data_IF_465959768307
#
_entry.id   IF_465959768307
#
_cell.length_a   1.000
_cell.length_b   1.000
_cell.length_c   1.000
_cell.angle_alpha   90.00
_cell.angle_beta   90.00
_cell.angle_gamma   90.00
#
_symmetry.space_group_name_H-M   'P 1'
#
loop_
_entity.id
_entity.type
_entity.pdbx_description
1 polymer ?
#
# COMPACT_ATOMS: atom_id res chain seq x y z
N UNK A 1 -35.78 -48.71 50.14
CA UNK A 1 -35.34 -47.11 50.16
C UNK A 1 -33.99 -47.17 50.12
N UNK A 2 -33.05 -48.27 50.14
CA UNK A 2 -31.44 -48.09 50.08
C UNK A 2 -31.08 -48.08 48.99
N UNK A 3 -31.40 -49.04 47.65
CA UNK A 3 -31.23 -49.16 46.97
C UNK A 3 -31.14 -48.59 45.76
N UNK A 4 -31.91 -47.49 45.42
CA UNK A 4 -32.42 -46.62 44.57
C UNK A 4 -31.60 -45.08 44.50
N UNK A 5 -31.10 -45.03 45.36
CA UNK A 5 -29.34 -44.02 46.33
C UNK A 5 -28.44 -44.35 45.45
N UNK A 6 -27.98 -45.72 45.33
CA UNK A 6 -26.80 -46.49 44.61
C UNK A 6 -26.63 -46.32 42.99
N UNK A 7 -27.69 -46.21 42.35
CA UNK A 7 -27.78 -46.20 40.99
C UNK A 7 -27.75 -44.52 40.58
N UNK A 8 -28.62 -43.59 40.93
CA UNK A 8 -28.17 -42.22 40.81
C UNK A 8 -26.26 -41.36 41.44
N UNK A 9 -25.72 -42.57 42.43
CA UNK A 9 -24.10 -41.81 42.24
C UNK A 9 -23.75 -42.15 40.94
N UNK A 10 -23.50 -43.58 40.55
CA UNK A 10 -23.16 -44.18 39.52
C UNK A 10 -23.23 -43.24 38.49
N UNK A 11 -24.37 -42.85 37.91
CA UNK A 11 -24.46 -42.13 36.55
C UNK A 11 -23.95 -40.48 36.46
N UNK A 12 -23.56 -40.27 38.00
CA UNK A 12 -22.74 -38.91 38.30
C UNK A 12 -21.41 -38.28 37.74
N UNK A 13 -20.59 -40.05 37.98
CA UNK A 13 -19.42 -40.14 37.34
C UNK A 13 -18.71 -40.21 35.43
N UNK A 14 -19.47 -40.35 35.14
CA UNK A 14 -19.35 -40.84 33.48
C UNK A 14 -19.47 -39.66 33.21
N UNK A 15 -20.06 -38.25 33.66
CA UNK A 15 -20.32 -36.86 32.74
C UNK A 15 -18.99 -36.42 32.77
N UNK A 16 -17.90 -36.47 32.82
CA UNK A 16 -16.83 -35.54 32.83
C UNK A 16 -15.59 -36.21 31.60
N UNK A 17 -15.81 -37.17 30.86
CA UNK A 17 -15.19 -37.48 29.72
C UNK A 17 -15.80 -36.61 28.65
N UNK A 18 -15.17 -35.15 29.30
CA UNK A 18 -14.89 -33.58 27.93
C UNK A 18 -14.02 -34.65 26.98
N UNK A 19 -14.03 -35.30 25.50
CA UNK A 19 -13.18 -35.21 24.48
C UNK A 19 -12.80 -34.02 24.37
N UNK A 20 -11.66 -33.37 24.93
CA UNK A 20 -10.78 -32.48 24.24
C UNK A 20 -10.09 -32.75 23.02
N UNK A 21 -11.08 -32.18 22.11
CA UNK A 21 -10.83 -32.69 21.11
C UNK A 21 -9.66 -31.48 20.43
N UNK A 22 -8.37 -32.27 20.50
CA UNK A 22 -6.91 -31.26 20.00
C UNK A 22 -7.63 -30.35 18.50
N UNK A 23 -7.20 -29.10 19.52
CA UNK A 23 -7.67 -27.90 18.14
C UNK A 23 -6.98 -28.07 16.95
N UNK A 24 -7.57 -27.68 16.00
CA UNK A 24 -7.09 -28.29 14.38
C UNK A 24 -6.01 -27.28 14.18
N UNK A 25 -4.85 -27.73 13.50
CA UNK A 25 -3.84 -27.40 13.31
C UNK A 25 -4.17 -25.84 12.81
N UNK A 26 -3.38 -25.00 12.54
CA UNK A 26 -3.52 -23.87 12.31
C UNK A 26 -3.15 -23.80 10.28
N UNK A 27 -4.32 -23.28 9.71
CA UNK A 27 -3.83 -23.23 8.35
C UNK A 27 -2.96 -21.97 7.55
N UNK A 28 -3.47 -20.73 8.44
CA UNK A 28 -2.73 -19.72 8.41
C UNK A 28 -1.00 -19.57 8.48
N UNK A 29 -0.71 -18.95 7.30
CA UNK A 29 0.64 -18.70 7.31
C UNK A 29 1.78 -17.28 7.06
N UNK A 30 1.12 -16.34 7.96
CA UNK A 30 1.76 -15.01 7.88
C UNK A 30 2.53 -14.52 8.30
N UNK A 31 3.50 -13.79 8.04
CA UNK A 31 4.20 -12.71 8.48
C UNK A 31 3.22 -11.90 9.17
N UNK A 32 2.41 -11.31 10.33
CA UNK A 32 2.17 -10.78 11.40
C UNK A 32 2.45 -9.32 11.57
N UNK A 33 4.06 -8.95 11.47
CA UNK A 33 4.59 -7.94 11.95
C UNK A 33 6.31 -8.26 12.17
N UNK A 34 6.63 -7.28 12.59
CA UNK A 34 8.18 -7.39 12.81
C UNK A 34 8.38 -6.91 14.43
N UNK A 35 9.34 -7.92 14.77
CA UNK A 35 9.46 -8.32 16.67
C UNK A 35 10.14 -6.43 16.94
N UNK A 36 9.40 -6.41 18.01
CA UNK A 36 9.49 -4.87 18.86
C UNK A 36 10.54 -4.63 19.26
N UNK A 37 11.38 -6.45 19.79
CA UNK A 37 12.75 -6.15 20.53
C UNK A 37 13.75 -5.68 19.41
N UNK A 38 13.51 -6.42 18.57
CA UNK A 38 14.32 -6.28 17.16
C UNK A 38 14.57 -5.03 16.37
N UNK A 39 12.96 -3.94 16.27
CA UNK A 39 13.14 -2.84 16.29
C UNK A 39 13.79 -1.67 17.05
N UNK A 40 13.62 -2.12 18.60
CA UNK A 40 13.68 -0.86 19.14
C UNK A 40 15.63 -1.19 18.83
N UNK A 41 16.46 -2.17 18.96
CA UNK A 41 17.81 -2.56 18.84
C UNK A 41 18.18 -1.66 17.48
N UNK A 42 17.47 -1.35 16.71
CA UNK A 42 18.30 -1.34 15.33
C UNK A 42 17.13 -0.01 15.12
N UNK A 43 17.12 1.40 16.11
CA UNK A 43 16.58 2.22 15.70
C UNK A 43 17.50 3.29 15.07
N UNK A 44 19.19 2.88 15.43
CA UNK A 44 19.88 3.74 14.75
C UNK A 44 20.14 3.56 12.71
N UNK A 45 19.36 2.53 12.70
CA UNK A 45 19.75 2.01 11.45
C UNK A 45 18.56 2.02 10.52
N UNK A 46 17.64 2.05 10.95
CA UNK A 46 15.89 1.88 10.68
C UNK A 46 15.59 3.62 10.86
N UNK A 47 14.63 3.61 9.77
CA UNK A 47 13.58 4.79 9.35
C UNK A 47 12.54 4.52 9.89
N UNK A 48 11.53 4.55 11.09
CA UNK A 48 10.67 4.56 10.85
C UNK A 48 9.81 3.10 11.26
N UNK A 49 8.69 2.62 10.92
CA UNK A 49 8.86 1.36 10.64
C UNK A 49 8.37 0.77 9.82
N UNK A 50 8.76 -0.68 9.80
CA UNK A 50 8.60 -1.19 8.39
C UNK A 50 7.16 -1.64 7.96
N UNK A 51 7.26 -1.73 6.73
CA UNK A 51 5.71 -1.72 6.17
C UNK A 51 5.48 -3.64 5.54
N UNK A 52 4.76 -4.06 6.26
CA UNK A 52 4.48 -5.65 6.03
C UNK A 52 2.92 -5.66 5.07
N UNK A 53 3.34 -6.25 4.25
CA UNK A 53 1.93 -6.19 2.97
C UNK A 53 2.10 -7.99 3.02
N UNK A 54 1.08 -8.35 1.89
CA UNK A 54 0.70 -9.28 1.98
C UNK A 54 1.79 -10.52 1.65
N UNK A 55 2.65 -9.61 0.93
CA UNK A 55 4.17 -11.17 0.33
C UNK A 55 5.23 -10.04 0.00
N UNK A 56 5.64 -8.99 1.03
CA UNK A 56 6.63 -8.07 1.24
C UNK A 56 6.99 -7.72 2.52
N UNK A 57 7.87 -7.43 3.09
CA UNK A 57 8.01 -6.70 4.29
C UNK A 57 9.14 -5.94 3.50
N UNK A 58 8.99 -4.53 3.87
CA UNK A 58 10.18 -3.18 3.32
C UNK A 58 10.73 -2.49 4.68
N UNK A 59 12.02 -2.43 5.12
CA UNK A 59 12.40 -1.66 5.89
C UNK A 59 12.91 -0.57 4.91
N UNK A 60 12.87 0.80 6.01
CA UNK A 60 13.70 1.97 5.41
C UNK A 60 14.76 2.31 5.82
N UNK A 61 15.58 2.48 5.38
CA UNK A 61 17.20 3.15 6.13
C UNK A 61 17.57 4.27 5.02
N UNK A 62 18.58 4.89 5.78
CA UNK A 62 19.43 6.32 5.54
C UNK A 62 20.45 5.83 4.13
N UNK A 63 20.48 6.26 3.28
CA UNK A 63 21.62 6.37 2.28
C UNK A 63 23.40 5.77 2.80
N UNK A 64 23.17 4.69 2.67
CA UNK A 64 24.57 4.24 2.67
C UNK A 64 24.98 3.98 4.35
N UNK A 65 23.30 3.42 4.58
CA UNK A 65 23.48 2.67 5.92
C UNK A 65 23.91 0.93 5.16
N UNK A 66 25.00 0.06 6.48
CA UNK A 66 25.49 -1.27 5.68
C UNK A 66 23.72 -2.21 6.35
N UNK A 67 24.19 -2.72 4.92
CA UNK A 67 23.02 -4.06 5.11
C UNK A 67 23.68 -5.25 4.74
N UNK A 68 24.48 -5.04 4.94
CA UNK A 68 25.34 -6.37 4.71
C UNK A 68 25.00 -7.70 5.61
N UNK A 69 24.66 -7.53 6.63
CA UNK A 69 24.37 -8.12 7.83
C UNK A 69 23.41 -8.13 8.98
N UNK A 70 22.29 -8.12 7.94
CA UNK A 70 20.82 -7.71 9.28
C UNK A 70 20.21 -9.00 9.41
N UNK A 71 19.59 -9.20 10.97
CA UNK A 71 18.78 -10.35 11.32
C UNK A 71 17.99 -10.14 11.51
N UNK A 72 16.70 -9.46 10.66
CA UNK A 72 15.39 -9.27 11.26
C UNK A 72 14.54 -10.40 12.06
N UNK A 73 13.81 -9.51 12.83
CA UNK A 73 12.46 -10.83 13.62
C UNK A 73 11.32 -10.78 13.30
N UNK A 74 10.53 -11.77 12.82
CA UNK A 74 9.17 -11.45 12.42
C UNK A 74 8.82 -12.20 13.47
N UNK A 75 6.73 -11.56 13.90
CA UNK A 75 5.96 -12.23 14.25
C UNK A 75 5.48 -13.13 13.09
N UNK A 76 5.15 -14.10 13.34
CA UNK A 76 4.31 -15.05 12.57
C UNK A 76 2.84 -15.64 12.70
N UNK A 77 2.00 -15.84 12.37
CA UNK A 77 0.58 -16.78 12.71
C UNK A 77 1.00 -17.92 13.56
N UNK A 78 0.40 -17.81 14.71
CA UNK A 78 0.56 -19.19 15.37
C UNK A 78 0.90 -20.59 15.23
N UNK A 79 1.98 -20.79 15.51
CA UNK A 79 1.98 -22.48 14.74
C UNK A 79 3.18 -22.22 13.43
N UNK A 80 2.76 -21.46 12.63
CA UNK A 80 3.71 -20.60 11.51
C UNK A 80 5.34 -20.93 11.80
N UNK A 81 5.84 -21.30 10.62
CA UNK A 81 7.67 -21.62 10.21
C UNK A 81 7.65 -20.32 9.47
N UNK A 82 8.96 -19.80 9.61
CA UNK A 82 9.88 -18.98 8.80
C UNK A 82 10.94 -19.71 8.42
N UNK A 83 11.28 -20.00 6.99
CA UNK A 83 12.30 -20.55 6.12
C UNK A 83 12.97 -19.41 5.23
N UNK A 84 13.95 -19.98 4.73
CA UNK A 84 14.79 -19.50 3.66
C UNK A 84 15.77 -20.31 2.96
N UNK A 85 16.24 -20.46 1.94
CA UNK A 85 17.59 -20.96 1.06
C UNK A 85 18.82 -20.42 2.04
N UNK A 86 19.44 -21.40 2.40
CA UNK A 86 21.13 -21.18 3.05
C UNK A 86 21.64 -21.03 1.58
N UNK A 87 23.12 -19.97 1.63
CA UNK A 87 24.13 -20.63 0.67
C UNK A 87 24.55 -21.98 0.46
N UNK A 88 24.55 -23.08 1.33
CA UNK A 88 24.39 -24.32 1.20
C UNK A 88 23.10 -24.52 -0.23
N UNK A 89 22.01 -24.25 -0.44
CA UNK A 89 21.34 -24.17 -1.61
C UNK A 89 20.07 -24.97 -0.58
N UNK A 90 20.25 -25.40 0.63
CA UNK A 90 19.00 -25.61 1.54
C UNK A 90 18.61 -24.60 2.19
N UNK A 91 16.97 -25.15 2.13
CA UNK A 91 15.70 -25.00 3.28
C UNK A 91 16.04 -24.55 4.53
N UNK A 92 15.73 -23.59 5.37
CA UNK A 92 15.90 -23.64 6.81
C UNK A 92 15.55 -22.97 8.07
N UNK A 93 15.45 -22.82 8.77
CA UNK A 93 14.62 -21.83 9.41
C UNK A 93 15.51 -20.69 9.48
N UNK A 94 14.87 -19.23 9.29
CA UNK A 94 15.40 -18.29 9.06
C UNK A 94 15.07 -17.03 9.48
N UNK A 95 14.54 -17.02 11.10
CA UNK A 95 13.50 -15.73 11.45
C UNK A 95 14.89 -15.65 12.67
N UNK A 96 15.29 -14.37 11.95
CA UNK A 96 16.36 -13.60 13.19
C UNK A 96 17.25 -14.60 12.61
N UNK A 97 17.79 -14.82 11.27
CA UNK A 97 18.77 -15.63 10.53
C UNK A 97 19.67 -14.02 9.82
N UNK A 98 21.12 -13.79 10.38
CA UNK A 98 21.60 -13.12 9.48
C UNK A 98 22.43 -13.30 8.28
N UNK A 99 21.71 -12.00 6.82
CA UNK A 99 21.75 -11.98 5.61
C UNK A 99 22.35 -10.89 5.38
N UNK A 100 22.73 -11.16 4.00
CA UNK A 100 22.88 -9.86 3.34
C UNK A 100 21.51 -9.07 2.16
N UNK A 101 21.26 -7.74 2.54
CA UNK A 101 19.97 -7.34 2.05
C UNK A 101 20.20 -5.96 1.54
N UNK A 102 21.75 -6.44 0.61
CA UNK A 102 21.78 -5.60 -0.77
C UNK A 102 21.24 -5.92 -1.93
N UNK A 103 20.81 -7.11 -2.13
CA UNK A 103 19.34 -7.49 -2.51
C UNK A 103 18.44 -7.55 -1.69
N UNK A 104 16.63 -7.85 -2.32
CA UNK A 104 16.20 -7.90 -1.94
C UNK A 104 16.19 -9.72 -1.34
N UNK A 105 15.60 -10.15 -0.16
CA UNK A 105 15.82 -11.67 0.27
C UNK A 105 14.56 -12.74 0.29
N UNK A 106 14.42 -13.56 -0.39
CA UNK A 106 12.77 -14.36 -0.34
C UNK A 106 13.03 -15.27 1.17
N UNK A 107 12.02 -15.54 1.87
CA UNK A 107 11.46 -15.85 2.69
C UNK A 107 9.97 -16.84 2.40
N UNK A 108 9.80 -18.12 3.48
CA UNK A 108 9.15 -18.79 2.98
C UNK A 108 8.26 -19.32 4.02
N UNK A 109 7.32 -18.82 4.66
CA UNK A 109 6.31 -19.20 5.45
C UNK A 109 5.70 -20.60 5.44
N UNK A 110 5.07 -21.18 6.24
CA UNK A 110 4.60 -22.62 6.21
C UNK A 110 3.63 -22.72 7.34
N UNK A 111 2.59 -23.24 7.50
CA UNK A 111 1.27 -23.32 8.26
C UNK A 111 2.02 -24.46 9.05
N UNK A 112 1.35 -24.77 10.45
CA UNK A 112 1.42 -25.79 11.24
C UNK A 112 0.91 -26.85 11.09
N UNK A 113 -0.16 -26.97 9.70
CA UNK A 113 -0.61 -28.35 9.47
C UNK A 113 0.57 -28.25 8.43
N UNK A 114 1.52 -27.98 7.90
CA UNK A 114 2.48 -27.78 6.71
C UNK A 114 1.76 -28.24 5.25
N UNK A 115 0.31 -27.84 5.05
CA UNK A 115 -0.15 -27.80 3.82
C UNK A 115 0.06 -26.48 3.34
N UNK A 116 -0.13 -25.35 3.73
CA UNK A 116 -0.14 -23.87 3.06
C UNK A 116 1.47 -23.50 3.25
N UNK A 117 1.64 -22.37 2.33
CA UNK A 117 3.26 -21.71 2.29
C UNK A 117 2.91 -20.44 1.64
N UNK A 118 3.95 -19.73 1.89
CA UNK A 118 3.36 -18.25 1.04
C UNK A 118 5.28 -17.66 1.11
N UNK A 119 5.34 -17.09 0.16
CA UNK A 119 6.48 -16.71 -0.49
C UNK A 119 6.45 -15.18 0.19
N UNK A 120 7.56 -14.19 1.29
CA UNK A 120 7.64 -13.35 1.07
C UNK A 120 8.91 -12.50 0.84
N UNK A 121 8.80 -11.61 0.25
CA UNK A 121 9.96 -10.65 -0.32
C UNK A 121 10.34 -9.68 0.81
N UNK A 122 11.86 -9.77 1.39
CA UNK A 122 12.04 -9.15 2.62
C UNK A 122 13.56 -7.65 1.99
N UNK A 123 13.27 -6.77 2.19
CA UNK A 123 14.06 -5.30 1.23
C UNK A 123 14.17 -4.22 2.44
N UNK A 124 15.78 -4.36 2.17
CA UNK A 124 16.22 -2.73 3.11
C UNK A 124 16.16 -2.08 1.78
N UNK A 125 15.41 -0.79 2.07
CA UNK A 125 15.13 0.26 0.59
C UNK A 125 15.84 1.64 1.65
N UNK A 126 16.30 2.50 0.53
CA UNK A 126 16.50 4.15 0.87
C UNK A 126 14.92 4.56 0.33
N UNK A 127 14.91 5.45 1.38
CA UNK A 127 13.56 6.40 1.42
C UNK A 127 13.45 7.57 0.51
N UNK A 128 15.09 7.73 -0.03
CA UNK A 128 14.80 8.34 -1.23
C UNK A 128 14.30 8.61 -2.58
N UNK A 129 13.04 9.86 -2.70
CA UNK A 129 12.22 9.33 -3.98
C UNK A 129 13.32 9.87 -5.16
N UNK A 130 12.65 9.19 -5.91
CA UNK A 130 12.99 9.65 -7.78
C UNK A 130 12.54 10.71 -7.79
N UNK A 131 13.54 11.71 -8.77
CA UNK A 131 12.34 13.03 -9.25
C UNK A 131 11.60 12.69 -10.13
N UNK A 132 11.62 11.26 -11.45
CA UNK A 132 10.60 11.21 -12.52
C UNK A 132 10.42 9.39 -11.88
N UNK A 133 8.69 9.99 -12.70
CA UNK A 133 8.19 8.18 -12.88
C UNK A 133 7.20 8.29 -14.20
N UNK A 134 7.94 7.31 -15.27
CA UNK A 134 7.31 6.87 -16.22
C UNK A 134 5.83 5.29 -16.27
N UNK A 135 5.77 4.65 -14.84
CA UNK A 135 5.48 3.98 -14.60
C UNK A 135 5.47 2.50 -15.82
N UNK A 136 6.79 2.43 -16.26
CA UNK A 136 7.14 1.36 -17.06
C UNK A 136 7.08 0.30 -16.82
N UNK A 137 7.45 0.29 -15.08
CA UNK A 137 8.11 -1.26 -14.62
C UNK A 137 6.33 -1.51 -13.77
N UNK A 138 5.71 -2.86 -14.33
CA UNK A 138 4.42 -3.44 -13.79
C UNK A 138 4.45 -4.69 -13.75
N UNK A 139 3.92 -5.21 -12.96
CA UNK A 139 4.03 -6.81 -12.86
C UNK A 139 2.71 -7.25 -12.09
N UNK A 140 2.02 -8.38 -13.05
CA UNK A 140 0.57 -9.21 -11.76
C UNK A 140 0.90 -9.36 -10.28
N UNK A 141 0.07 -9.20 -9.54
CA UNK A 141 0.44 -9.99 -8.01
C UNK A 141 0.55 -11.31 -8.24
N UNK A 142 0.91 -11.89 -7.37
CA UNK A 142 1.52 -13.31 -7.42
C UNK A 142 -0.19 -14.07 -7.78
N UNK A 143 -1.05 -13.70 -7.83
CA UNK A 143 -2.31 -14.71 -8.58
C UNK A 143 -2.86 -14.58 -9.54
N UNK A 144 -2.07 -13.09 -10.16
CA UNK A 144 -2.28 -12.75 -11.38
C UNK A 144 -3.56 -12.12 -11.94
N UNK A 145 -4.22 -11.19 -10.69
CA UNK A 145 -5.52 -10.98 -10.67
C UNK A 145 -5.55 -9.22 -11.33
N UNK A 146 -4.33 -8.48 -10.51
CA UNK A 146 -4.17 -6.89 -10.93
C UNK A 146 -2.99 -7.16 -11.18
N UNK A 147 -2.43 -5.82 -11.54
CA UNK A 147 -1.00 -5.39 -11.57
C UNK A 147 -0.34 -4.29 -10.16
N UNK A 148 1.13 -4.68 -10.34
CA UNK A 148 1.20 -3.66 -9.32
C UNK A 148 2.40 -3.13 -9.94
N UNK A 149 2.83 -1.43 -9.35
CA UNK A 149 3.77 -0.87 -9.73
C UNK A 149 5.56 -0.78 -9.14
N UNK A 150 6.34 -0.84 -9.50
CA UNK A 150 7.52 -0.44 -9.25
C UNK A 150 8.30 0.03 -9.38
N UNK A 151 9.70 0.62 -9.05
CA UNK A 151 10.61 1.75 -9.62
C UNK A 151 11.82 0.82 -9.65
N UNK A 152 13.17 0.53 -10.82
CA UNK A 152 13.89 0.41 -10.72
C UNK A 152 14.92 1.58 -10.77
N UNK A 153 16.21 1.21 -9.98
CA UNK A 153 17.34 2.56 -10.11
C UNK A 153 18.46 1.95 -11.41
N UNK A 154 18.07 2.67 -12.32
CA UNK A 154 19.07 2.53 -13.44
C UNK A 154 20.39 2.41 -13.59
N UNK A 155 21.11 2.86 -12.49
CA UNK A 155 22.08 2.92 -12.04
C UNK A 155 22.71 1.71 -10.86
N UNK A 156 21.22 0.70 -10.83
CA UNK A 156 21.69 -0.82 -10.20
C UNK A 156 21.49 -1.70 -10.70
N UNK A 157 23.33 -2.13 -11.25
CA UNK A 157 23.37 -3.28 -12.17
C UNK A 157 22.50 -4.53 -11.62
N UNK A 158 22.11 -4.91 -10.31
CA UNK A 158 21.06 -5.69 -10.10
C UNK A 158 19.59 -5.64 -10.61
N UNK A 159 19.09 -4.40 -11.15
CA UNK A 159 17.87 -4.34 -11.20
C UNK A 159 16.69 -4.48 -9.55
N UNK A 160 17.10 -3.67 -8.72
CA UNK A 160 16.22 -4.14 -7.14
C UNK A 160 15.20 -3.42 -7.56
N UNK A 161 13.96 -4.12 -7.85
CA UNK A 161 12.59 -3.58 -7.48
C UNK A 161 12.07 -2.89 -6.25
N UNK A 162 11.89 -1.68 -6.36
CA UNK A 162 11.50 -0.64 -5.49
C UNK A 162 9.81 -0.67 -5.50
N UNK A 163 8.93 -1.18 -4.43
CA UNK A 163 7.42 -1.28 -4.53
C UNK A 163 7.04 0.60 -3.71
N UNK A 164 7.67 1.49 -4.33
CA UNK A 164 6.88 2.99 -3.91
C UNK A 164 5.52 3.10 -3.93
N UNK A 165 4.80 2.12 -4.74
CA UNK A 165 3.73 2.62 -5.66
C UNK A 165 2.50 1.54 -4.49
N UNK A 166 1.27 1.98 -4.49
CA UNK A 166 0.10 1.84 -4.02
C UNK A 166 -1.09 1.75 -4.68
N UNK A 167 -2.02 0.80 -4.63
CA UNK A 167 -3.31 1.38 -5.56
C UNK A 167 -4.46 0.83 -4.68
N UNK A 168 -5.96 1.14 -5.06
CA UNK A 168 -6.74 0.39 -4.31
C UNK A 168 -7.03 -1.17 -4.92
N UNK A 169 -6.65 -1.35 -5.77
CA UNK A 169 -6.35 -2.85 -6.45
C UNK A 169 -6.81 -3.83 -5.45
N UNK A 170 -6.02 -3.75 -4.66
CA UNK A 170 -5.89 -4.89 -3.28
C UNK A 170 -7.18 -5.08 -2.75
N UNK A 171 -7.80 -3.56 -2.59
CA UNK A 171 -9.37 -3.66 -1.77
C UNK A 171 -10.51 -3.85 -3.06
N UNK A 172 -10.51 -3.76 -4.35
CA UNK A 172 -11.49 -4.05 -4.91
C UNK A 172 -11.70 -4.92 -5.33
N UNK A 173 -10.21 -6.02 -5.38
CA UNK A 173 -10.43 -7.68 -5.53
C UNK A 173 -11.52 -8.41 -4.47
N UNK A 174 -12.10 -7.28 -3.27
CA UNK A 174 -12.63 -8.04 -2.31
C UNK A 174 -14.40 -8.24 -2.69
N UNK A 175 -14.28 -7.46 -3.58
CA UNK A 175 -15.55 -7.17 -4.62
C UNK A 175 -15.89 -8.32 -5.20
N UNK A 176 -15.06 -9.39 -5.87
CA UNK A 176 -15.20 -10.39 -6.83
C UNK A 176 -15.76 -9.61 -8.33
N UNK A 177 -15.64 -8.27 -8.36
CA UNK A 177 -16.12 -7.35 -10.01
C UNK A 177 -14.42 -8.01 -10.96
N UNK A 178 -13.35 -7.78 -10.56
CA UNK A 178 -12.22 -8.43 -11.22
C UNK A 178 -11.94 -9.53 -11.37
N UNK A 179 -12.39 -9.63 -12.49
CA UNK A 179 -12.30 -11.67 -13.27
C UNK A 179 -11.16 -11.50 -13.98
N UNK A 180 -10.94 -10.24 -14.82
CA UNK A 180 -9.74 -10.41 -15.26
C UNK A 180 -8.82 -8.82 -15.09
N UNK A 181 -7.20 -8.76 -15.02
CA UNK A 181 -6.38 -7.67 -14.72
C UNK A 181 -7.49 -6.47 -15.55
N UNK A 182 -7.28 -6.40 -16.76
CA UNK A 182 -8.39 -4.98 -17.45
C UNK A 182 -9.37 -4.72 -17.07
N UNK A 183 -10.06 -5.28 -15.67
CA UNK A 183 -11.16 -4.63 -14.98
C UNK A 183 -10.93 -4.51 -13.22
N UNK A 184 -9.95 -4.17 -12.87
CA UNK A 184 -9.69 -3.45 -11.60
C UNK A 184 -9.15 -1.76 -12.50
N UNK A 185 -9.91 -1.31 -11.23
CA UNK A 185 -9.66 0.06 -11.25
C UNK A 185 -8.39 0.57 -12.31
N UNK A 186 -7.12 0.45 -11.75
CA UNK A 186 -6.04 0.75 -12.06
C UNK A 186 -5.54 -0.21 -12.77
N UNK A 187 -4.88 0.26 -13.96
CA UNK A 187 -4.40 -0.78 -15.06
C UNK A 187 -3.34 0.37 -15.86
N UNK A 188 -2.12 -0.97 -15.99
CA UNK A 188 -0.86 -0.21 -17.42
C UNK A 188 -1.88 0.05 -18.38
N UNK A 189 -1.27 0.58 -19.56
CA UNK A 189 -2.05 0.62 -20.83
C UNK A 189 -0.36 1.17 -21.99
N UNK A 190 -0.38 -0.51 -22.42
CA UNK A 190 1.16 0.04 -23.34
C UNK A 190 1.13 0.62 -24.04
N UNK A 191 2.05 0.70 -24.73
CA UNK A 191 1.95 2.13 -25.81
C UNK A 191 1.36 3.30 -25.97
N UNK A 192 0.29 3.59 -24.93
CA UNK A 192 -0.81 4.41 -24.53
C UNK A 192 -0.57 6.01 -23.92
N UNK A 193 0.86 6.08 -23.35
CA UNK A 193 1.90 7.39 -23.12
C UNK A 193 1.66 8.25 -24.27
N UNK A 194 2.15 9.39 -24.18
CA UNK A 194 2.18 10.16 -24.53
C UNK A 194 3.14 10.57 -26.23
N UNK A 195 4.52 9.79 -25.55
CA UNK A 195 6.26 9.46 -26.21
C UNK A 195 5.64 7.49 -27.19
N UNK A 196 4.67 7.25 -26.80
CA UNK A 196 4.64 5.96 -27.01
C UNK A 196 4.75 4.62 -25.97
N UNK A 197 5.49 5.42 -24.78
CA UNK A 197 5.78 4.61 -23.33
C UNK A 197 4.80 4.14 -23.06
N UNK A 198 4.58 3.37 -21.92
CA UNK A 198 3.27 2.76 -21.38
C UNK A 198 2.87 3.78 -20.35
N UNK A 199 1.43 3.87 -20.19
CA UNK A 199 1.04 5.04 -19.30
C UNK A 199 -0.12 4.31 -18.32
N UNK A 200 -0.33 4.92 -16.66
CA UNK A 200 -1.13 3.96 -15.92
C UNK A 200 -2.55 4.46 -16.61
N UNK A 201 -3.69 4.06 -16.64
CA UNK A 201 -5.20 3.72 -16.39
C UNK A 201 -5.57 4.06 -15.15
N UNK A 202 -6.79 5.14 -15.08
CA UNK A 202 -7.34 4.76 -13.40
C UNK A 202 -8.90 5.28 -14.17
N UNK A 203 -9.74 3.91 -13.26
CA UNK A 203 -11.19 3.84 -13.63
C UNK A 203 -12.15 3.88 -12.58
N UNK A 204 -13.00 4.75 -12.30
CA UNK A 204 -14.20 4.91 -11.17
C UNK A 204 -14.99 3.82 -11.63
N UNK A 205 -14.50 2.54 -10.70
CA UNK A 205 -15.25 1.26 -11.02
C UNK A 205 -16.68 0.53 -10.19
N UNK A 206 -17.69 0.27 -10.21
CA UNK A 206 -18.83 0.14 -9.81
C UNK A 206 -18.02 -1.67 -8.68
N UNK A 207 -18.32 -1.41 -7.41
CA UNK A 207 -18.27 -2.33 -6.33
C UNK A 207 -19.29 -3.45 -6.24
N UNK A 208 -20.59 -2.76 -6.82
CA UNK A 208 -21.79 -3.56 -7.10
C UNK A 208 -22.27 -4.33 -5.39
N UNK A 209 -23.15 -5.55 -5.99
CA UNK A 209 -23.58 -5.44 -4.91
C UNK A 209 -22.86 -6.00 -2.96
N UNK A 210 -21.68 -6.44 -3.46
CA UNK A 210 -20.30 -6.41 -2.37
C UNK A 210 -20.15 -5.06 -1.45
N UNK A 211 -19.63 -4.02 -2.16
CA UNK A 211 -19.50 -2.49 -1.57
C UNK A 211 -21.10 -1.72 -1.13
N UNK A 212 -21.96 -2.19 -2.48
CA UNK A 212 -23.17 -1.19 -1.84
C UNK A 212 -23.79 -1.70 -0.10
N UNK A 213 -23.50 -3.27 -0.08
CA UNK A 213 -24.49 -3.76 1.28
C UNK A 213 -23.83 -3.14 2.23
N UNK A 214 -22.62 -2.92 2.36
CA UNK A 214 -21.40 -2.91 3.62
C UNK A 214 -22.19 -1.91 4.46
N UNK A 215 -22.13 -1.63 5.82
CA UNK A 215 -22.42 -1.14 7.01
C UNK A 215 -22.57 0.31 6.71
N UNK A 216 -21.00 0.62 5.71
CA UNK A 216 -20.75 1.85 5.47
C UNK A 216 -20.47 1.50 3.96
N UNK A 217 -21.60 1.79 2.75
CA UNK A 217 -21.70 1.75 1.86
C UNK A 217 -20.40 2.37 0.75
N UNK A 218 -20.27 1.69 -0.07
CA UNK A 218 -18.93 2.12 -1.01
C UNK A 218 -19.21 1.68 -2.39
N UNK A 219 -20.22 2.35 -3.00
CA UNK A 219 -20.76 2.24 -4.26
C UNK A 219 -19.92 1.90 -5.43
N UNK A 220 -19.09 2.59 -5.45
CA UNK A 220 -17.47 3.05 -6.30
C UNK A 220 -16.47 2.42 -5.56
N UNK A 221 -15.26 2.35 -6.52
CA UNK A 221 -13.98 2.33 -6.00
C UNK A 221 -13.60 2.78 -7.53
N UNK A 222 -12.89 4.18 -6.72
CA UNK A 222 -12.21 5.48 -7.70
C UNK A 222 -10.76 4.37 -8.20
N UNK A 223 -10.06 4.63 -9.55
CA UNK A 223 -8.94 4.01 -9.81
C UNK A 223 -8.10 5.17 -9.59
N UNK A 224 -6.74 4.77 -8.50
CA UNK A 224 -6.07 5.34 -7.84
C UNK A 224 -4.48 4.86 -7.71
N UNK A 225 -3.73 5.68 -8.43
CA UNK A 225 -1.96 5.12 -7.60
C UNK A 225 -1.76 6.37 -7.02
N UNK A 226 -0.76 6.03 -5.84
CA UNK A 226 -0.34 6.94 -5.03
C UNK A 226 1.54 6.43 -4.57
N UNK A 227 1.97 7.21 -4.35
CA UNK A 227 3.25 6.87 -3.27
C UNK A 227 3.12 6.37 -1.70
N UNK A 228 3.28 5.33 -1.57
CA UNK A 228 2.83 4.49 -0.03
C UNK A 228 2.05 3.15 0.16
N UNK A 229 1.31 3.15 0.97
CA UNK A 229 1.17 1.42 1.38
C UNK A 229 -0.41 1.28 1.09
N UNK A 230 -0.83 0.00 0.63
CA UNK A 230 -2.37 -0.18 0.80
C UNK A 230 -2.72 -1.05 1.72
N UNK A 231 -3.70 -0.82 2.88
CA UNK A 231 -3.21 -2.21 3.44
C UNK A 231 -5.22 -2.61 3.65
N UNK A 232 -5.03 -3.82 2.48
CA UNK A 232 -5.91 -4.55 2.88
C UNK A 232 -7.28 -5.01 3.80
N UNK A 233 -6.73 -5.17 5.26
CA UNK A 233 -7.15 -5.32 6.12
C UNK A 233 -8.14 -4.64 6.78
N UNK A 234 -7.86 -2.90 6.21
CA UNK A 234 -8.80 -1.84 6.80
C UNK A 234 -9.55 -1.72 5.93
N UNK A 235 -9.98 -2.14 4.34
CA UNK A 235 -10.19 -1.86 3.24
C UNK A 235 -11.82 -1.53 3.72
N UNK A 236 -13.06 -2.61 4.15
CA UNK A 236 -13.92 -2.72 4.05
C UNK A 236 -14.15 -1.93 5.70
N UNK A 237 -13.98 -1.82 6.88
CA UNK A 237 -13.81 -1.46 7.95
C UNK A 237 -14.04 0.50 7.91
N UNK A 238 -12.54 0.57 7.58
CA UNK A 238 -11.86 1.89 7.98
C UNK A 238 -10.81 2.17 6.66
N UNK A 239 -11.79 2.32 5.38
CA UNK A 239 -11.31 2.32 4.26
C UNK A 239 -9.85 3.46 3.87
N UNK A 240 -10.49 5.02 4.39
CA UNK A 240 -9.71 5.81 4.89
C UNK A 240 -8.52 5.58 5.51
N UNK A 241 -8.12 4.81 6.43
CA UNK A 241 -7.12 4.36 7.38
C UNK A 241 -6.54 3.08 6.17
N UNK A 242 -7.05 2.16 5.46
CA UNK A 242 -6.19 1.63 4.67
C UNK A 242 -5.62 2.16 3.92
N UNK A 243 -5.29 3.25 3.21
CA UNK A 243 -3.95 4.04 2.56
C UNK A 243 -3.38 4.47 3.78
N UNK A 244 -2.02 4.58 3.21
CA UNK A 244 -0.94 5.30 4.59
C UNK A 244 -0.06 5.98 3.29
N UNK A 245 0.17 6.85 3.04
CA UNK A 245 0.39 8.20 2.24
C UNK A 245 1.82 8.62 2.34
N UNK A 246 3.02 8.70 1.04
CA UNK A 246 4.29 9.48 1.21
C UNK A 246 5.43 8.68 2.58
N UNK A 247 5.63 7.71 2.25
CA UNK A 247 6.73 7.01 2.23
C UNK A 247 8.06 7.08 2.24
N UNK A 248 8.21 7.72 1.21
CA UNK A 248 9.24 8.66 0.75
C UNK A 248 9.89 9.79 1.19
N UNK A 249 11.00 9.89 1.94
CA UNK A 249 11.86 11.36 2.39
C UNK A 249 12.10 12.26 1.12
N UNK A 250 11.87 13.67 1.32
CA UNK A 250 12.08 14.23 0.18
C UNK A 250 13.89 14.70 0.08
N UNK A 251 14.56 14.92 -1.06
CA UNK A 251 15.79 15.61 -1.19
C UNK A 251 16.19 17.01 -0.87
N UNK A 252 15.10 18.11 -1.10
CA UNK A 252 15.20 19.46 -1.33
C UNK A 252 14.04 19.77 -1.17
N UNK A 253 13.77 21.04 -1.48
CA UNK A 253 13.41 21.98 -1.30
C UNK A 253 12.40 22.00 -2.61
N UNK A 254 10.78 21.45 -2.50
CA UNK A 254 10.15 20.76 -3.40
C UNK A 254 9.80 22.38 -4.34
N UNK A 255 9.74 22.39 -5.91
CA UNK A 255 9.29 23.36 -6.92
C UNK A 255 8.16 23.28 -7.20
N UNK A 256 8.15 22.22 -7.80
CA UNK A 256 6.79 21.59 -9.06
C UNK A 256 6.38 20.16 -9.48
N UNK A 257 5.10 19.81 -9.34
CA UNK A 257 4.66 18.76 -10.05
C UNK A 257 4.58 18.94 -11.25
N UNK A 258 4.76 17.84 -11.86
CA UNK A 258 5.01 18.15 -13.78
C UNK A 258 4.19 16.52 -13.69
N UNK A 259 3.96 16.38 -15.05
CA UNK A 259 3.28 15.30 -15.52
C UNK A 259 2.66 15.95 -16.76
N UNK A 260 1.84 14.42 -17.30
CA UNK A 260 0.85 14.92 -18.23
C UNK A 260 -0.37 14.16 -18.35
N UNK A 261 -1.45 14.36 -18.30
CA UNK A 261 -2.90 13.43 -17.89
C UNK A 261 -3.67 13.99 -19.24
N UNK A 262 -4.98 12.77 -19.49
CA UNK A 262 -5.86 13.07 -20.22
C UNK A 262 -7.21 12.50 -19.19
N UNK A 263 -8.14 13.03 -18.83
CA UNK A 263 -9.15 12.80 -18.30
C UNK A 263 -10.81 12.96 -19.09
N UNK A 264 -11.69 12.18 -18.74
CA UNK A 264 -13.15 11.87 -19.31
C UNK A 264 -13.69 11.62 -17.97
N UNK A 265 -14.71 13.07 -17.73
CA UNK A 265 -15.71 12.10 -16.32
C UNK A 265 -16.69 11.50 -16.49
N UNK A 266 -17.10 10.61 -16.18
CA UNK A 266 -18.20 9.86 -16.31
C UNK A 266 -19.72 10.40 -16.47
N UNK A 267 -20.87 9.95 -17.12
CA UNK A 267 -21.98 10.61 -16.67
C UNK A 267 -22.74 11.11 -15.72
N UNK A 268 -22.70 9.71 -14.49
CA UNK A 268 -23.78 10.20 -13.76
C UNK A 268 -22.98 10.26 -12.41
N UNK A 269 -23.08 11.44 -11.19
CA UNK A 269 -22.32 11.31 -10.18
C UNK A 269 -23.28 11.27 -9.21
N UNK A 270 -22.57 10.16 -8.34
CA UNK A 270 -23.67 9.45 -7.56
C UNK A 270 -22.75 9.75 -5.93
N UNK A 271 -23.93 9.83 -4.90
CA UNK A 271 -22.95 9.68 -3.55
C UNK A 271 -22.85 8.40 -3.16
N UNK A 272 -22.06 8.01 -1.83
CA UNK A 272 -22.34 6.93 -1.10
C UNK A 272 -23.71 6.20 -1.19
N UNK A 273 -24.72 6.53 -0.90
CA UNK A 273 -25.97 6.44 -0.83
C UNK A 273 -26.49 5.80 -2.18
N UNK A 274 -25.85 6.01 -3.41
CA UNK A 274 -26.28 5.61 -5.06
C UNK A 274 -27.28 7.09 -5.47
N UNK A 275 -27.45 8.15 -4.25
CA UNK A 275 -27.91 8.89 -4.76
C UNK A 275 -27.52 9.94 -5.95
N UNK A 276 -28.56 10.29 -7.09
CA UNK A 276 -27.79 10.76 -7.98
C UNK A 276 -27.73 12.21 -7.63
N UNK A 277 -26.69 12.86 -8.15
CA UNK A 277 -26.38 13.96 -7.64
C UNK A 277 -26.28 15.16 -9.17
N UNK A 278 -27.60 15.32 -9.89
CA UNK A 278 -27.45 16.05 -11.27
C UNK A 278 -26.88 17.44 -11.20
N UNK A 279 -26.44 17.73 -10.48
CA UNK A 279 -25.91 19.41 -10.61
C UNK A 279 -24.33 19.12 -10.23
N UNK A 280 -23.46 17.83 -10.19
CA UNK A 280 -22.70 17.98 -9.81
C UNK A 280 -21.42 16.61 -11.25
N UNK A 281 -20.72 17.50 -11.60
CA UNK A 281 -19.51 16.32 -12.29
C UNK A 281 -18.36 15.81 -11.76
N UNK A 282 -18.44 14.45 -11.80
CA UNK A 282 -16.68 13.98 -11.53
C UNK A 282 -15.62 14.99 -12.22
N UNK A 283 -14.48 15.24 -11.36
CA UNK A 283 -13.64 15.35 -11.22
C UNK A 283 -12.31 14.61 -10.84
N UNK A 284 -11.39 14.33 -11.64
CA UNK A 284 -10.03 13.92 -11.43
C UNK A 284 -9.14 14.54 -10.48
N UNK A 285 -8.15 13.64 -9.59
CA UNK A 285 -6.96 14.63 -8.63
C UNK A 285 -5.86 14.28 -9.04
N UNK A 286 -4.96 14.86 -8.77
CA UNK A 286 -3.76 14.50 -8.96
C UNK A 286 -2.83 15.75 -7.95
N UNK A 287 -2.50 15.45 -7.09
CA UNK A 287 -1.30 16.21 -6.31
C UNK A 287 -0.31 15.59 -5.54
N UNK A 288 0.51 16.39 -5.00
CA UNK A 288 1.54 15.80 -4.50
C UNK A 288 1.92 17.16 -3.18
N UNK A 289 2.42 16.47 -1.74
CA UNK A 289 2.55 17.23 -0.54
C UNK A 289 3.51 16.91 -0.32
N UNK A 290 4.38 17.51 0.76
CA UNK A 290 5.75 17.55 1.92
C UNK A 290 5.13 18.18 2.93
N UNK A 291 5.23 16.69 3.81
CA UNK A 291 4.77 17.41 4.99
C UNK A 291 6.07 16.24 6.13
N UNK A 292 6.01 17.23 7.28
CA UNK A 292 7.08 17.06 8.62
C UNK A 292 6.79 15.55 8.89
N UNK A 293 7.75 14.95 9.27
CA UNK A 293 8.35 13.83 10.07
C UNK A 293 9.19 13.75 10.99
N UNK A 294 8.84 12.38 11.77
CA UNK A 294 9.71 12.06 12.95
C UNK A 294 10.31 11.04 12.31
N UNK A 295 11.59 11.08 11.82
CA UNK A 295 12.50 9.87 11.47
C UNK A 295 12.64 9.05 12.49
N UNK A 296 12.31 8.99 13.81
CA UNK A 296 12.50 8.12 15.00
C UNK A 296 10.81 7.31 15.00
N UNK A 297 9.91 8.14 14.90
CA UNK A 297 8.83 7.61 14.91
C UNK A 297 7.62 8.11 13.50
N UNK A 298 8.13 7.72 12.20
CA UNK A 298 7.93 7.72 11.44
C UNK A 298 6.17 7.29 11.07
N UNK A 299 5.67 8.28 11.14
CA UNK A 299 3.82 8.72 10.81
C UNK A 299 3.82 8.85 9.62
N UNK A 300 3.30 8.11 8.37
CA UNK A 300 2.90 8.55 7.16
C UNK A 300 1.25 9.03 7.61
N UNK A 301 0.75 10.00 6.50
CA UNK A 301 -0.76 10.70 5.97
C UNK A 301 -1.70 9.50 5.58
N UNK A 302 -2.66 9.37 6.49
CA UNK A 302 -3.78 8.52 5.57
C UNK A 302 -5.18 9.03 5.47
N UNK A 303 -5.66 8.43 4.58
CA UNK A 303 -7.13 8.90 3.64
C UNK A 303 -7.43 10.45 4.53
N UNK A 304 -7.62 10.35 5.52
CA UNK A 304 -8.20 11.47 6.38
C UNK A 304 -8.06 13.03 6.66
N UNK A 305 -6.44 12.87 6.63
CA UNK A 305 -5.38 13.63 6.50
C UNK A 305 -4.56 14.04 5.33
N UNK A 306 -4.25 13.59 4.68
CA UNK A 306 -3.55 13.47 3.21
C UNK A 306 -3.10 15.39 2.88
N UNK A 307 -4.66 15.59 2.67
CA UNK A 307 -4.85 17.07 1.83
C UNK A 307 -5.52 18.16 3.33
N UNK A 308 -5.10 17.75 4.69
CA UNK A 308 -5.49 18.17 5.50
C UNK A 308 -5.17 18.51 7.31
N UNK A 309 -3.80 17.85 7.09
CA UNK A 309 -2.93 17.89 8.00
C UNK A 309 -2.24 18.91 8.27
N UNK A 310 -1.94 19.34 9.77
CA UNK A 310 -1.15 20.52 10.08
C UNK A 310 0.18 20.01 9.69
N UNK A 311 0.60 18.81 9.62
CA UNK A 311 1.88 18.12 9.10
C UNK A 311 2.30 19.16 8.07
N UNK A 312 1.39 18.79 6.95
CA UNK A 312 1.71 19.25 5.60
C UNK A 312 2.58 21.02 5.26
N UNK A 313 3.18 20.91 4.71
CA UNK A 313 4.57 22.51 4.56
C UNK A 313 4.18 22.61 3.03
N UNK A 314 3.99 21.98 2.06
CA UNK A 314 4.01 22.59 0.51
C UNK A 314 2.64 21.22 0.01
N UNK A 315 1.72 22.33 -0.85
CA UNK A 315 1.10 21.26 -1.58
C UNK A 315 1.51 21.73 -3.25
N UNK A 316 0.85 20.72 -4.01
CA UNK A 316 0.94 20.97 -5.37
C UNK A 316 -0.40 20.49 -5.83
N UNK A 317 -1.20 20.44 -6.37
CA UNK A 317 -2.59 20.16 -6.61
C UNK A 317 -3.38 20.78 -7.87
N UNK A 318 -3.39 20.15 -9.15
CA UNK A 318 -4.43 20.57 -10.37
C UNK A 318 -5.70 21.30 -9.62
N UNK A 319 -6.10 22.73 -9.01
CA UNK A 319 -7.08 23.16 -9.04
C UNK A 319 -8.48 22.38 -9.68
N UNK A 320 -8.15 22.82 -11.05
CA UNK A 320 -9.50 22.30 -11.52
C UNK A 320 -8.57 21.72 -13.18
N UNK A 321 -8.66 20.39 -12.97
CA UNK A 321 -8.43 19.38 -14.22
C UNK A 321 -8.66 19.75 -16.02
N UNK A 322 -10.12 20.22 -15.90
CA UNK A 322 -11.17 19.95 -17.05
C UNK A 322 -10.93 18.52 -17.23
N UNK A 323 -11.41 18.04 -18.67
CA UNK A 323 -11.62 17.27 -19.46
C UNK A 323 -10.97 17.30 -20.46
N UNK A 324 -9.67 16.78 -20.70
CA UNK A 324 -8.64 17.31 -22.01
C UNK A 324 -8.96 15.70 -22.38
N UNK A 325 -8.94 15.47 -23.99
CA UNK A 325 -8.85 14.32 -24.62
C UNK A 325 -8.04 13.63 -25.06
N UNK A 326 -6.69 15.31 -25.04
CA UNK A 326 -5.95 14.55 -25.54
C UNK A 326 -4.39 14.85 -24.66
N UNK A 327 -3.40 14.04 -24.69
CA UNK A 327 -2.39 14.30 -23.48
C UNK A 327 -2.01 15.67 -23.44
N UNK A 328 -2.40 16.45 -21.88
CA UNK A 328 -2.25 17.70 -21.71
C UNK A 328 -0.99 18.11 -20.79
N UNK A 329 -0.29 18.46 -21.14
CA UNK A 329 1.26 18.51 -19.98
C UNK A 329 0.67 19.52 -18.84
N UNK A 330 1.26 19.22 -17.56
CA UNK A 330 0.78 20.33 -16.35
C UNK A 330 2.17 20.71 -15.68
N UNK A 331 2.30 21.71 -15.07
CA UNK A 331 3.02 22.16 -14.08
C UNK A 331 2.72 22.86 -12.83
N UNK A 332 2.40 22.24 -11.91
CA UNK A 332 1.53 22.59 -10.83
C UNK A 332 2.69 22.79 -9.88
N UNK A 333 2.90 24.22 -9.57
CA UNK A 333 4.15 24.64 -8.40
C UNK A 333 3.64 24.37 -7.05
N UNK A 334 4.46 24.37 -6.40
CA UNK A 334 4.52 23.44 -5.01
C UNK A 334 4.26 24.95 -4.11
N UNK A 335 3.12 25.38 -3.40
CA UNK A 335 2.54 26.71 -2.52
C UNK A 335 2.86 26.10 -1.16
N UNK A 336 3.55 27.22 -0.32
CA UNK A 336 3.60 26.85 1.17
C UNK A 336 2.48 26.97 1.89
N UNK A 337 2.32 25.98 2.79
CA UNK A 337 1.38 25.91 3.61
C UNK A 337 0.64 27.64 4.25
N UNK A 338 -0.19 28.09 4.79
CA UNK A 338 -0.32 28.91 5.75
C UNK A 338 0.36 28.84 6.96
N UNK A 339 1.05 29.71 7.71
CA UNK A 339 1.80 29.53 8.74
C UNK A 339 2.46 28.44 8.88
N UNK A 340 3.04 27.67 7.61
CA UNK A 340 4.45 26.95 7.60
C UNK A 340 5.93 27.93 6.95
N UNK A 341 6.84 26.90 7.27
CA UNK A 341 7.93 27.28 6.61
C UNK A 341 8.85 25.78 6.71
N UNK A 342 9.27 26.29 5.66
CA UNK A 342 10.90 25.18 5.08
C UNK A 342 12.20 25.28 5.67
N UNK A 343 12.36 24.20 6.68
CA UNK A 343 13.94 24.53 6.99
C UNK A 343 14.62 23.62 6.33
N UNK A 344 15.79 23.73 5.63
CA UNK A 344 16.50 22.83 4.91
C UNK A 344 17.40 22.16 5.57
N UNK A 345 17.39 22.21 6.64
CA UNK A 345 18.71 21.51 7.60
C UNK A 345 17.84 20.28 8.56
N UNK A 346 16.29 20.16 7.55
CA UNK A 346 15.50 19.14 8.31
C UNK A 346 15.47 17.86 7.22
N UNK A 347 15.83 18.19 6.01
CA UNK A 347 16.12 17.64 4.69
C UNK A 347 17.28 16.89 5.24
N UNK A 348 18.18 17.08 5.59
CA UNK A 348 19.38 16.04 6.32
C UNK A 348 19.20 15.47 7.37
N UNK A 349 18.18 15.65 7.90
CA UNK A 349 17.67 14.50 9.16
C UNK A 349 16.23 14.13 8.87
N UNK A 350 16.16 13.40 7.37
CA UNK A 350 15.01 13.14 6.73
C UNK A 350 14.09 13.24 7.75
N UNK A 351 13.84 14.44 8.02
CA UNK A 351 12.37 15.37 8.39
C UNK A 351 11.68 15.51 8.11
N UNK A 352 11.42 15.88 6.75
CA UNK A 352 10.41 15.44 5.75
C UNK A 352 10.06 14.64 4.70
N UNK A 353 8.38 14.28 4.55
CA UNK A 353 8.07 13.34 3.51
C UNK A 353 7.30 14.02 2.21
N UNK A 354 7.54 13.24 1.45
CA UNK A 354 6.20 13.03 0.23
C UNK A 354 5.48 12.24 -0.53
N UNK A 355 4.35 12.68 -0.18
CA UNK A 355 3.30 12.10 -1.18
C UNK A 355 2.66 12.45 -2.31
N UNK A 356 2.79 11.43 -3.47
CA UNK A 356 2.04 11.79 -5.06
C UNK A 356 1.35 10.69 -4.72
N UNK A 357 0.04 11.51 -5.47
CA UNK A 357 -1.53 10.89 -5.41
C UNK A 357 -1.71 11.50 -7.16
N UNK A 358 -2.63 10.36 -7.80
CA UNK A 358 -3.54 10.67 -8.91
C UNK A 358 -4.93 9.37 -8.58
N UNK A 359 -5.82 9.81 -8.76
CA UNK A 359 -7.21 9.34 -8.21
C UNK A 359 -8.57 9.64 -9.92
N UNK A 360 -8.64 8.83 -10.18
CA UNK A 360 -10.05 9.03 -11.34
C UNK A 360 -11.26 9.79 -10.78
N UNK A 361 -11.28 10.05 -9.78
CA UNK A 361 -12.39 10.46 -8.92
C UNK A 361 -11.95 11.25 -7.79
N UNK A 362 -12.30 12.59 -7.53
CA UNK A 362 -11.94 13.52 -6.34
C UNK A 362 -12.04 13.06 -4.64
N UNK A 363 -13.87 12.86 -4.91
CA UNK A 363 -14.05 12.51 -3.55
C UNK A 363 -14.48 10.97 -3.57
N UNK A 364 -13.50 10.00 -4.71
CA UNK A 364 -12.77 8.47 -4.76
C UNK A 364 -13.35 7.98 -3.11
N UNK A 365 -12.27 8.78 -2.46
CA UNK A 365 -11.91 7.97 -0.93
C UNK A 365 -13.44 8.47 0.02
N UNK A 366 -14.33 9.36 -0.55
CA UNK A 366 -15.94 9.38 0.32
C UNK A 366 -16.68 8.68 -0.41
N UNK A 367 -16.01 7.65 -1.28
CA UNK A 367 -16.97 7.14 -2.32
C UNK A 367 -18.21 7.36 -3.15
N UNK A 368 -17.70 8.64 -3.59
CA UNK A 368 -18.57 9.59 -4.10
C UNK A 368 -17.91 9.94 -5.78
N UNK A 369 -18.77 10.09 -6.92
CA UNK A 369 -17.94 10.01 -8.11
C UNK A 369 -18.62 9.56 -9.47
N UNK A 370 -18.62 9.27 -10.50
CA UNK A 370 -19.15 8.95 -11.81
C UNK A 370 -18.34 7.51 -12.26
N UNK A 371 -18.98 6.52 -12.54
CA UNK A 371 -18.53 5.55 -12.65
C UNK A 371 -18.62 5.53 -14.37
N UNK A 372 -17.11 4.87 -14.62
CA UNK A 372 -16.67 5.20 -15.80
C UNK A 372 -15.73 6.66 -15.60
N UNK A 373 -15.44 7.30 -14.78
CA UNK A 373 -14.91 8.57 -14.85
C UNK A 373 -13.11 7.74 -14.91
N UNK A 374 -12.86 8.28 -15.77
CA UNK A 374 -11.65 7.56 -16.30
C UNK A 374 -10.17 8.84 -16.41
N UNK A 375 -9.05 8.91 -16.08
CA UNK A 375 -7.86 9.30 -15.63
C UNK A 375 -7.02 8.69 -16.33
N UNK A 376 -5.89 9.19 -17.17
CA UNK A 376 -4.57 8.72 -17.87
C UNK A 376 -3.54 9.71 -16.93
N UNK A 377 -2.48 9.16 -16.54
CA UNK A 377 -1.34 9.83 -16.11
C UNK A 377 0.06 9.26 -16.56
N UNK A 378 0.96 9.80 -16.92
CA UNK A 378 2.19 9.72 -17.45
C UNK A 378 3.16 10.65 -17.10
N UNK A 379 4.50 10.16 -17.03
CA UNK A 379 5.75 11.46 -16.71
C UNK A 379 5.34 12.14 -16.00
N UNK A 380 5.27 11.73 -14.56
CA UNK A 380 4.71 12.34 -13.52
C UNK A 380 7.04 12.32 -12.67
N UNK A 381 6.72 14.01 -12.39
CA UNK A 381 7.85 14.78 -11.84
C UNK A 381 7.66 15.48 -11.04
N UNK A 382 8.74 15.30 -10.02
CA UNK A 382 8.35 16.18 -8.81
C UNK A 382 10.29 16.95 -8.58
N UNK A 383 10.38 18.69 -9.22
CA UNK A 383 11.24 19.35 -9.20
C UNK A 383 11.78 19.88 -8.12
N UNK A 384 13.06 19.69 -7.85
CA UNK A 384 13.69 19.90 -6.52
C UNK A 384 14.72 21.19 -6.37
N UNK A 385 14.64 21.54 -5.58
CA UNK A 385 15.95 22.77 -5.71
C UNK A 385 17.59 21.74 -5.33
#
# INVERSE_FOLDING_TARGET
>A
MKMKLLLASACALFAFTSCIKDEALNAECDITGVDTLWLQSHRDVLIGNPIVSNERVNFSVAKGTDITALAPRFYLTPGARLMAIGPDGRETEANGMVRDFTTPQNYTTYSEDGLWHKTYTVAFDTLMIKSKFNFENYQLESRGRYYNWFEVDENDASQTQHMYWATGNAGYALCGKGTSPDLYPTQPIEGGGPDGSSCIKLTTCSTGSFGENLPSPMPIAAGNIFLGEFRVAYATMRPRNATRFGLQLVGGEPVSLEGYYKYTAGETFINEYKEVLSDRRDIADIYAVVYEVDPANFIPLNGDEVLSSDRIVYMARIADPGEPQEWTYFNEPFRLMPNKTFDPTRVKTNGYAVALVATSSREGAYFRGAIGSTLYVDQLKIVWK
#
